data_IF_417463873820
#
_entry.id   IF_417463873820
#
_cell.length_a   1.000
_cell.length_b   1.000
_cell.length_c   1.000
_cell.angle_alpha   90.00
_cell.angle_beta   90.00
_cell.angle_gamma   90.00
#
_symmetry.space_group_name_H-M   'P 1'
#
loop_
_entity.id
_entity.type
_entity.pdbx_description
1 polymer ?
#
# COMPACT_ATOMS: atom_id res chain seq x y z
N UNK A 1 18.43 24.19 4.39
CA UNK A 1 17.05 23.75 3.46
C UNK A 1 16.90 22.89 3.91
N UNK A 2 15.41 22.78 4.75
CA UNK A 2 15.12 21.13 5.70
C UNK A 2 14.70 20.25 4.98
N UNK A 3 14.47 20.48 3.79
CA UNK A 3 15.10 19.20 2.78
C UNK A 3 16.30 17.98 2.68
N UNK A 4 17.50 19.04 2.52
CA UNK A 4 18.47 18.33 2.62
C UNK A 4 19.10 17.91 3.89
N UNK A 5 18.52 18.78 5.09
CA UNK A 5 18.67 18.03 6.75
C UNK A 5 17.78 16.76 6.55
N UNK A 6 16.75 16.69 5.97
CA UNK A 6 15.71 14.79 5.73
C UNK A 6 16.67 13.96 5.18
N UNK A 7 17.48 14.23 4.38
CA UNK A 7 17.81 13.66 3.57
C UNK A 7 19.26 12.85 4.20
N UNK A 8 19.82 13.83 4.40
CA UNK A 8 21.24 13.82 5.79
C UNK A 8 20.93 12.57 6.45
N UNK A 9 19.62 13.14 7.63
CA UNK A 9 19.15 11.80 8.12
C UNK A 9 18.73 10.43 7.76
N UNK A 10 18.33 10.61 7.16
CA UNK A 10 18.21 8.92 6.56
C UNK A 10 18.91 8.42 6.29
N UNK A 11 20.11 8.95 5.31
CA UNK A 11 21.39 8.67 4.56
C UNK A 11 22.35 7.97 5.89
N UNK A 12 22.42 8.75 6.66
CA UNK A 12 23.47 8.29 8.02
C UNK A 12 22.97 7.87 9.02
N UNK A 13 22.07 7.22 8.43
CA UNK A 13 21.18 5.91 9.80
C UNK A 13 20.51 7.02 10.94
N UNK A 14 20.47 8.37 10.96
CA UNK A 14 19.96 8.54 12.69
C UNK A 14 18.01 8.60 12.30
N UNK A 15 17.53 8.75 11.41
CA UNK A 15 16.22 8.56 11.23
C UNK A 15 15.84 7.11 11.59
N UNK A 16 16.55 5.62 11.04
CA UNK A 16 16.16 4.51 11.64
C UNK A 16 16.69 4.47 13.09
N UNK A 17 17.33 4.94 13.66
CA UNK A 17 17.62 5.20 14.94
C UNK A 17 16.81 5.50 16.04
N UNK A 18 16.06 6.76 15.78
CA UNK A 18 14.74 7.46 16.65
C UNK A 18 13.57 6.57 16.14
N UNK A 19 13.51 6.14 15.17
CA UNK A 19 12.56 4.97 14.83
C UNK A 19 12.83 3.58 16.10
N UNK A 20 13.56 3.30 15.93
CA UNK A 20 14.19 2.18 17.32
C UNK A 20 13.45 2.56 18.44
N UNK A 21 14.16 3.51 18.61
CA UNK A 21 13.97 4.05 19.91
C UNK A 21 12.59 4.66 20.44
N UNK A 22 11.60 5.10 19.40
CA UNK A 22 10.31 5.27 19.40
C UNK A 22 9.32 3.46 19.64
N UNK A 23 9.55 2.82 18.42
CA UNK A 23 9.24 1.50 18.95
C UNK A 23 9.62 0.83 20.21
N UNK A 24 10.95 0.89 20.88
CA UNK A 24 10.99 0.12 22.26
C UNK A 24 10.45 1.18 23.26
N UNK A 25 10.35 2.51 22.95
CA UNK A 25 9.80 3.43 23.86
C UNK A 25 8.08 3.11 24.33
N UNK A 26 7.50 2.49 23.15
CA UNK A 26 6.03 2.12 23.40
C UNK A 26 5.72 0.66 23.23
N UNK A 27 6.74 -0.11 23.83
CA UNK A 27 6.95 -1.50 24.60
C UNK A 27 6.98 -2.41 23.56
N UNK A 28 7.04 -1.80 21.85
CA UNK A 28 7.57 -2.94 20.30
C UNK A 28 8.78 -3.42 21.04
N UNK A 29 9.22 -4.47 20.07
CA UNK A 29 10.13 -5.53 19.65
C UNK A 29 10.89 -5.14 18.59
N UNK A 30 12.59 -4.59 18.79
CA UNK A 30 12.67 -3.54 17.36
C UNK A 30 14.17 -4.81 17.02
N UNK A 31 13.60 -6.30 17.36
CA UNK A 31 14.47 -7.40 16.47
C UNK A 31 13.68 -7.45 15.17
N UNK A 32 12.12 -7.36 14.98
CA UNK A 32 11.85 -6.86 14.15
C UNK A 32 11.94 -5.88 12.60
N UNK A 33 12.62 -4.71 13.23
CA UNK A 33 13.12 -4.12 12.23
C UNK A 33 14.42 -4.71 12.09
N UNK A 34 15.28 -4.99 12.54
CA UNK A 34 16.23 -5.78 12.33
C UNK A 34 16.59 -6.57 11.66
N UNK A 35 15.37 -7.72 11.65
CA UNK A 35 15.33 -8.74 10.83
C UNK A 35 14.00 -8.81 10.52
N UNK A 36 13.26 -8.39 9.08
CA UNK A 36 12.28 -8.30 8.63
C UNK A 36 12.08 -9.57 8.30
N UNK A 37 12.76 -10.81 8.07
CA UNK A 37 12.01 -11.91 7.92
C UNK A 37 11.08 -12.71 9.24
N UNK A 38 11.08 -12.15 10.22
CA UNK A 38 10.55 -12.20 11.51
C UNK A 38 9.16 -12.14 10.85
N UNK A 39 8.46 -10.61 10.34
CA UNK A 39 7.48 -10.87 9.92
C UNK A 39 6.61 -12.04 9.07
N UNK A 40 5.42 -12.47 9.84
CA UNK A 40 4.64 -13.42 8.81
C UNK A 40 4.51 -13.00 7.47
N UNK A 41 4.61 -14.00 6.35
CA UNK A 41 4.39 -13.87 4.90
C UNK A 41 2.50 -14.38 5.11
N UNK A 42 2.14 -13.97 3.56
CA UNK A 42 1.24 -13.91 3.52
C UNK A 42 1.40 -15.84 2.36
N UNK A 43 0.33 -16.33 2.70
CA UNK A 43 0.66 -17.78 2.16
C UNK A 43 0.39 -17.04 0.53
N UNK A 44 -0.39 -16.41 -0.12
CA UNK A 44 -0.81 -16.32 -1.23
C UNK A 44 -0.51 -15.22 -1.52
N UNK A 45 0.22 -14.62 -2.83
CA UNK A 45 0.59 -13.09 -3.70
C UNK A 45 -0.10 -13.58 -4.98
N UNK A 46 -1.23 -12.67 -5.32
CA UNK A 46 -1.76 -12.55 -6.84
C UNK A 46 -1.58 -11.38 -6.91
N UNK A 47 -1.37 -10.98 -8.26
CA UNK A 47 -1.21 -9.78 -8.82
C UNK A 47 -2.65 -9.13 -9.80
N UNK A 48 -2.40 -8.27 -9.41
CA UNK A 48 -3.81 -7.74 -10.24
C UNK A 48 -3.31 -6.79 -11.75
N UNK A 49 -3.09 -7.46 -12.62
CA UNK A 49 -3.08 -6.90 -13.89
C UNK A 49 -4.42 -6.34 -14.71
N UNK A 50 -3.36 -5.29 -15.75
CA UNK A 50 -3.84 -3.97 -16.46
C UNK A 50 -4.71 -4.72 -17.91
N UNK A 51 -6.00 -4.58 -18.00
CA UNK A 51 -6.57 -5.64 -18.84
C UNK A 51 -6.26 -4.91 -20.54
N UNK A 52 -5.78 -3.16 -19.96
CA UNK A 52 -5.44 -2.57 -21.28
C UNK A 52 -4.35 -1.30 -21.49
N UNK A 53 -3.83 -0.94 -22.01
CA UNK A 53 -2.10 0.08 -21.74
C UNK A 53 -2.89 1.63 -21.68
N UNK A 54 -2.36 2.16 -20.96
CA UNK A 54 -2.74 3.65 -20.80
C UNK A 54 -2.57 4.79 -19.67
N UNK A 55 -2.90 5.13 -19.01
CA UNK A 55 -2.70 5.77 -17.90
C UNK A 55 -3.54 5.76 -16.68
N UNK A 56 -3.37 5.38 -15.66
CA UNK A 56 -4.19 5.04 -14.32
C UNK A 56 -4.63 6.48 -14.30
N UNK A 57 -6.34 6.43 -14.70
CA UNK A 57 -6.66 7.98 -14.45
C UNK A 57 -6.92 7.90 -13.50
N UNK A 58 -7.83 7.03 -12.06
CA UNK A 58 -8.58 6.92 -11.18
C UNK A 58 -8.09 5.59 -10.28
N UNK A 59 -8.27 5.77 -9.20
CA UNK A 59 -8.03 4.25 -8.50
C UNK A 59 -8.68 4.84 -7.03
N UNK A 60 -10.40 3.95 -6.96
CA UNK A 60 -11.07 4.40 -5.80
C UNK A 60 -10.55 3.56 -4.65
N UNK A 61 -10.43 4.66 -3.55
CA UNK A 61 -9.66 4.37 -2.33
C UNK A 61 -10.53 3.89 -0.88
N UNK A 62 -11.96 4.26 -1.75
CA UNK A 62 -12.92 3.18 -0.67
C UNK A 62 -13.04 1.51 -0.88
N UNK A 63 -13.17 2.10 -2.28
CA UNK A 63 -13.13 0.11 -2.71
C UNK A 63 -11.73 -1.31 -2.44
N UNK A 64 -10.42 -0.02 -2.83
CA UNK A 64 -9.33 -0.69 -1.80
C UNK A 64 -9.17 -0.97 -0.67
N UNK A 65 -9.48 0.14 0.10
CA UNK A 65 -9.97 0.07 1.83
C UNK A 65 -10.71 -1.61 2.01
N UNK A 66 -11.96 -1.77 1.64
CA UNK A 66 -13.15 -2.06 1.62
C UNK A 66 -12.67 -3.79 0.93
N UNK A 67 -11.59 -4.11 -0.16
CA UNK A 67 -10.85 -5.12 -0.04
C UNK A 67 -9.92 -5.86 0.86
N UNK A 68 -9.16 -4.66 1.75
CA UNK A 68 -8.48 -4.98 2.36
C UNK A 68 -9.00 -5.46 3.74
N UNK A 69 -9.76 -4.92 4.02
CA UNK A 69 -10.97 -5.24 5.24
C UNK A 69 -11.49 -6.67 5.03
N UNK A 70 -11.70 -7.24 3.48
CA UNK A 70 -12.36 -8.03 3.38
C UNK A 70 -11.19 -9.83 3.47
N UNK A 71 -10.11 -8.65 3.04
CA UNK A 71 -8.69 -10.02 3.21
C UNK A 71 -8.48 -10.51 4.68
N UNK A 72 -8.94 -9.52 5.96
CA UNK A 72 -8.89 -9.37 6.96
C UNK A 72 -7.66 -8.73 7.44
N UNK A 73 -7.19 -7.45 6.82
CA UNK A 73 -6.37 -6.58 7.03
C UNK A 73 -7.05 -5.51 8.00
N UNK A 74 -8.48 -5.29 8.54
CA UNK A 74 -8.61 -4.65 8.89
C UNK A 74 -10.57 -5.53 9.84
N UNK A 75 -10.64 -4.54 10.25
CA UNK A 75 -12.20 -5.15 11.15
C UNK A 75 -13.36 -5.12 10.69
N UNK A 76 -14.40 -5.78 10.51
CA UNK A 76 -15.50 -5.77 10.21
C UNK A 76 -16.35 -5.39 11.34
N UNK A 77 -16.43 -6.24 12.05
CA UNK A 77 -16.67 -6.18 13.43
C UNK A 77 -15.75 -6.06 14.42
N UNK A 78 -15.78 -5.53 16.04
CA UNK A 78 -14.86 -4.88 16.75
C UNK A 78 -14.41 -6.19 17.46
N UNK A 79 -15.05 -7.11 17.51
CA UNK A 79 -14.39 -8.73 17.89
C UNK A 79 -13.24 -9.14 16.61
N UNK A 80 -13.12 -9.10 15.45
CA UNK A 80 -12.69 -9.69 14.98
C UNK A 80 -11.04 -9.15 14.90
N UNK A 81 -10.21 -10.45 14.77
CA UNK A 81 -8.73 -10.71 14.75
C UNK A 81 -8.56 -9.66 13.61
N UNK A 82 -7.21 -8.94 13.85
CA UNK A 82 -6.50 -8.58 12.22
C UNK A 82 -5.39 -9.21 12.10
N UNK A 83 -5.48 -9.48 10.64
CA UNK A 83 -4.41 -10.66 9.71
C UNK A 83 -3.11 -9.64 9.63
N UNK A 84 -1.83 -9.56 10.08
CA UNK A 84 -1.02 -8.02 10.14
C UNK A 84 -0.54 -8.83 8.35
N UNK A 85 -0.62 -10.19 8.04
CA UNK A 85 0.43 -10.78 7.08
C UNK A 85 -0.32 -10.20 5.62
N UNK A 86 -1.96 -9.85 5.90
CA UNK A 86 -2.74 -9.69 4.40
C UNK A 86 -2.56 -8.64 3.89
N UNK A 87 -2.98 -7.79 3.18
CA UNK A 87 -2.91 -6.84 2.28
C UNK A 87 -2.94 -6.65 0.78
N UNK A 88 -3.14 -4.97 0.51
CA UNK A 88 -2.50 -5.04 -0.97
C UNK A 88 -1.41 -4.13 -1.09
N UNK A 89 -0.74 -4.41 -1.83
CA UNK A 89 0.56 -2.90 -2.26
C UNK A 89 0.18 -2.72 -3.25
N UNK A 90 0.29 -1.19 -3.84
CA UNK A 90 -0.55 -0.65 -5.21
C UNK A 90 1.34 -0.90 -6.04
N UNK A 91 1.21 -0.85 -7.22
CA UNK A 91 2.09 -1.29 -8.11
C UNK A 91 2.11 0.19 -8.97
N UNK A 92 0.72 0.76 -9.11
CA UNK A 92 0.66 1.96 -9.97
C UNK A 92 0.26 3.01 -9.28
N UNK A 93 0.47 4.13 -9.60
CA UNK A 93 -0.63 5.20 -8.94
C UNK A 93 -1.20 6.02 -10.26
N UNK A 94 -2.42 6.79 -9.76
CA UNK A 94 -2.59 8.07 -10.68
C UNK A 94 -1.84 8.63 -11.58
N UNK A 95 -2.04 8.90 -12.31
CA UNK A 95 -0.89 9.14 -13.78
C UNK A 95 -0.04 8.39 -14.33
N UNK A 96 0.59 7.14 -13.56
CA UNK A 96 1.33 6.59 -14.04
C UNK A 96 0.95 5.96 -15.50
N UNK A 97 1.76 5.74 -16.14
CA UNK A 97 1.61 5.17 -17.63
C UNK A 97 1.31 3.61 -17.06
N UNK A 98 0.75 2.58 -17.94
CA UNK A 98 0.74 1.51 -17.75
C UNK A 98 0.54 0.64 -19.29
N UNK A 99 1.05 -0.62 -19.07
CA UNK A 99 0.77 -1.30 -20.54
C UNK A 99 0.16 -2.53 -20.36
N UNK A 100 -0.28 -3.09 -21.24
CA UNK A 100 -1.32 -4.09 -20.99
C UNK A 100 -0.49 -5.36 -20.26
N UNK A 101 -1.20 -6.01 -19.42
CA UNK A 101 -0.45 -7.01 -18.37
C UNK A 101 0.01 -6.88 -17.71
N UNK A 102 0.51 -5.36 -17.18
CA UNK A 102 1.82 -4.93 -16.31
C UNK A 102 0.73 -5.19 -15.35
N UNK A 103 1.79 -5.14 -14.20
CA UNK A 103 1.03 -5.30 -12.45
C UNK A 103 0.43 -4.09 -12.19
N UNK A 104 -0.67 -3.63 -11.40
CA UNK A 104 -1.33 -2.82 -11.22
C UNK A 104 -1.12 -2.57 -9.59
N UNK A 105 -1.37 -3.90 -9.00
CA UNK A 105 -1.32 -4.27 -7.77
C UNK A 105 -0.76 -5.47 -7.38
N UNK A 106 -0.60 -5.85 -6.04
CA UNK A 106 -0.50 -7.26 -5.08
C UNK A 106 -1.51 -7.24 -4.17
N UNK A 107 -2.06 -8.49 -4.06
CA UNK A 107 -3.43 -9.06 -3.25
C UNK A 107 -2.34 -10.06 -2.24
N UNK A 108 -2.32 -9.65 -0.96
CA UNK A 108 -1.46 -10.72 -0.19
C UNK A 108 -2.52 -11.67 0.61
N UNK A 109 -2.90 -12.56 0.42
CA UNK A 109 -4.20 -13.47 1.54
C UNK A 109 -3.70 -14.62 2.21
N UNK A 110 -4.47 -15.12 2.80
CA UNK A 110 -4.24 -16.41 3.80
C UNK A 110 -4.80 -17.58 2.95
N UNK A 111 -6.10 -17.01 2.28
CA UNK A 111 -7.16 -17.38 1.79
C UNK A 111 -7.18 -17.53 0.66
N UNK A 112 -7.30 -18.58 -0.30
CA UNK A 112 -7.30 -18.36 -1.64
C UNK A 112 -8.65 -18.13 -2.64
N UNK A 113 -9.96 -18.61 -2.07
CA UNK A 113 -11.23 -17.93 -2.68
C UNK A 113 -11.10 -16.58 -2.47
N UNK A 114 -10.78 -15.85 -0.86
CA UNK A 114 -10.72 -14.73 -0.41
C UNK A 114 -9.71 -13.91 -1.31
N UNK A 115 -8.95 -14.30 -1.79
CA UNK A 115 -7.67 -13.88 -2.67
C UNK A 115 -8.35 -13.52 -4.04
N UNK A 116 -8.57 -14.61 -4.82
CA UNK A 116 -9.40 -14.45 -5.76
C UNK A 116 -10.74 -13.29 -6.21
N UNK A 117 -11.75 -13.50 -4.96
CA UNK A 117 -12.71 -12.69 -4.92
C UNK A 117 -12.12 -10.73 -4.78
N UNK A 118 -11.43 -11.03 -3.93
CA UNK A 118 -10.55 -9.48 -3.39
C UNK A 118 -9.69 -8.86 -4.94
N UNK A 119 -9.19 -9.71 -5.97
CA UNK A 119 -8.73 -9.37 -7.43
C UNK A 119 -10.53 -8.93 -8.45
N UNK A 120 -11.00 -9.84 -8.03
CA UNK A 120 -12.08 -9.11 -8.89
C UNK A 120 -13.13 -7.80 -8.26
N UNK A 121 -12.87 -7.71 -7.07
CA UNK A 121 -13.34 -6.24 -6.57
C UNK A 121 -12.27 -4.86 -6.57
N UNK A 122 -10.77 -5.05 -6.29
CA UNK A 122 -9.78 -4.73 -6.78
C UNK A 122 -9.79 -4.08 -8.37
N UNK A 123 -10.26 -4.69 -9.34
CA UNK A 123 -10.12 -4.84 -10.57
C UNK A 123 -11.01 -2.69 -10.79
N UNK A 124 -12.43 -3.16 -9.88
CA UNK A 124 -13.55 -2.04 -10.06
C UNK A 124 -13.20 -1.19 -9.34
N UNK A 125 -11.74 -0.73 -8.83
CA UNK A 125 -10.95 0.60 -8.35
C UNK A 125 -10.18 1.38 -9.35
N UNK A 126 -9.96 0.07 -10.08
CA UNK A 126 -9.45 1.05 -11.35
C UNK A 126 -9.64 1.55 -12.22
N UNK A 127 -9.06 2.48 -12.92
CA UNK A 127 -9.86 3.30 -14.15
C UNK A 127 -8.31 3.76 -14.95
N UNK A 128 -8.45 3.10 -16.00
CA UNK A 128 -7.26 3.03 -17.23
C UNK A 128 -8.03 4.16 -18.03
N UNK A 129 -7.05 5.52 -19.02
CA UNK A 129 -7.93 5.61 -20.41
C UNK A 129 -6.40 6.71 -21.40
N UNK A 130 -6.49 6.28 -22.34
CA UNK A 130 -5.57 6.68 -23.25
C UNK A 130 -5.03 8.08 -23.18
N UNK A 131 -5.22 9.14 -21.84
CA UNK A 131 -5.19 10.47 -22.01
C UNK A 131 -4.81 10.14 -20.24
N UNK A 132 -3.55 11.31 -19.80
CA UNK A 132 -3.03 11.13 -18.61
C UNK A 132 -4.08 11.79 -17.94
N UNK A 133 -4.43 11.59 -16.52
CA UNK A 133 -4.86 12.36 -15.56
C UNK A 133 -3.78 14.03 -15.52
N UNK A 134 -4.74 14.98 -15.44
CA UNK A 134 -3.72 16.16 -15.10
C UNK A 134 -3.84 16.72 -14.31
N UNK A 135 -4.79 17.03 -13.67
CA UNK A 135 -4.64 17.84 -12.07
C UNK A 135 -3.46 16.70 -11.12
N UNK A 136 -2.54 17.84 -11.12
CA UNK A 136 -1.39 17.83 -10.03
C UNK A 136 -2.40 17.76 -8.78
N UNK A 137 -2.13 16.79 -8.00
CA UNK A 137 -2.90 16.83 -6.61
C UNK A 137 -1.79 17.07 -6.02
N UNK A 138 -1.98 18.56 -5.80
CA UNK A 138 -1.36 19.16 -4.48
C UNK A 138 -1.81 18.61 -3.47
N UNK A 139 -1.28 17.64 -2.42
CA UNK A 139 -1.71 17.50 -1.04
C UNK A 139 -1.34 18.37 0.17
N UNK A 140 -0.93 19.53 0.01
CA UNK A 140 -1.14 20.92 0.77
C UNK A 140 -2.65 21.72 0.17
N UNK A 141 -3.32 21.31 1.03
CA UNK A 141 -4.67 22.38 0.62
C UNK A 141 -4.36 23.91 1.33
N UNK A 142 -3.73 24.03 2.50
CA UNK A 142 -3.23 25.42 2.93
C UNK A 142 -2.19 25.58 3.65
N UNK A 143 -1.33 26.79 3.69
CA UNK A 143 -0.31 26.78 4.47
C UNK A 143 -0.48 28.05 5.69
N UNK A 144 -0.58 27.78 6.91
CA UNK A 144 -0.93 28.71 7.93
C UNK A 144 0.57 29.29 8.53
N UNK A 145 0.55 30.30 8.47
CA UNK A 145 1.70 30.91 9.23
C UNK A 145 1.70 31.46 10.43
#
# INVERSE_FOLDING_TARGET
>A
NNKVKIIEVIENGKSLEKFKQLVKKQGGDISYIEDLSKFENAKYILPLKAEKSGYIYKIDAKTIGEVAVHLGAGRQKKEDAIDFSVGIVLKKKVSENVAKDEDLLYIYANDKEKAEEALVKAKEAYEIKEEKYQEIINPILEIIE
#
